data_IF_617437235694
#
_entry.id   IF_617437235694
#
_cell.length_a   1.000
_cell.length_b   1.000
_cell.length_c   1.000
_cell.angle_alpha   90.00
_cell.angle_beta   90.00
_cell.angle_gamma   90.00
#
_symmetry.space_group_name_H-M   'P 1'
#
loop_
_entity.id
_entity.type
_entity.pdbx_description
1 polymer ?
#
# COMPACT_ATOMS: atom_id res chain seq x y z
N UNK A 1 -11.68 -52.06 10.43
CA UNK A 1 -11.35 -50.64 10.94
C UNK A 1 -11.64 -49.16 10.31
N UNK A 2 -12.52 -48.67 11.11
CA UNK A 2 -13.81 -47.87 10.62
C UNK A 2 -12.69 -46.50 10.31
N UNK A 3 -13.64 -46.17 9.13
CA UNK A 3 -13.61 -44.73 8.41
C UNK A 3 -14.36 -44.29 8.52
N UNK A 4 -14.05 -43.21 10.03
CA UNK A 4 -14.38 -42.02 10.54
C UNK A 4 -15.07 -40.93 9.21
N UNK A 5 -15.83 -40.52 8.61
CA UNK A 5 -16.33 -39.94 8.20
C UNK A 5 -17.01 -38.67 8.81
N UNK A 6 -15.67 -37.69 8.90
CA UNK A 6 -15.91 -36.31 9.41
C UNK A 6 -17.39 -35.62 8.78
N UNK A 7 -18.58 -35.68 9.90
CA UNK A 7 -19.78 -35.25 9.09
C UNK A 7 -19.16 -33.49 9.05
N UNK A 8 -19.77 -33.14 7.74
CA UNK A 8 -19.74 -31.31 6.97
C UNK A 8 -20.84 -31.01 7.93
N UNK A 9 -21.40 -31.31 9.16
CA UNK A 9 -22.27 -30.62 9.93
C UNK A 9 -20.94 -30.20 11.28
N UNK A 10 -20.17 -30.59 11.49
CA UNK A 10 -19.09 -29.76 12.16
C UNK A 10 -17.63 -28.57 11.99
N UNK A 11 -18.11 -28.70 10.97
CA UNK A 11 -17.52 -27.57 9.74
C UNK A 11 -17.98 -26.49 10.20
N UNK A 12 -17.59 -25.68 11.24
CA UNK A 12 -17.54 -24.29 11.47
C UNK A 12 -17.63 -23.49 10.64
N UNK A 13 -18.14 -22.74 9.51
CA UNK A 13 -17.94 -21.75 8.44
C UNK A 13 -17.40 -20.35 8.81
N UNK A 14 -16.34 -20.11 8.97
CA UNK A 14 -16.10 -19.06 9.12
C UNK A 14 -15.74 -17.57 8.08
N UNK A 15 -16.42 -16.48 8.08
CA UNK A 15 -16.68 -15.61 7.41
C UNK A 15 -15.29 -15.10 7.11
N UNK A 16 -14.07 -15.16 6.69
CA UNK A 16 -12.95 -14.14 6.33
C UNK A 16 -12.98 -12.90 5.84
N UNK A 17 -14.20 -12.38 5.53
CA UNK A 17 -14.54 -11.30 5.03
C UNK A 17 -14.40 -10.31 5.73
N UNK A 18 -13.62 -8.95 5.94
CA UNK A 18 -14.17 -7.94 6.56
C UNK A 18 -15.72 -7.50 6.40
N UNK A 19 -15.89 -7.14 8.00
CA UNK A 19 -17.25 -6.63 8.58
C UNK A 19 -17.36 -5.45 8.04
N UNK A 20 -18.35 -4.21 7.59
CA UNK A 20 -18.61 -2.91 7.08
C UNK A 20 -17.85 -2.36 7.51
N UNK A 21 -17.56 -2.28 9.17
CA UNK A 21 -17.04 -1.04 9.92
C UNK A 21 -15.30 -0.94 9.38
N UNK A 22 -14.93 -2.65 9.21
CA UNK A 22 -13.52 -2.70 8.83
C UNK A 22 -13.58 -2.02 7.36
N UNK A 23 -14.20 -2.18 6.68
CA UNK A 23 -14.87 -2.05 4.90
C UNK A 23 -14.15 0.07 4.86
N UNK A 24 -15.48 0.73 5.99
CA UNK A 24 -15.51 1.40 5.81
C UNK A 24 -14.32 2.79 6.73
N UNK A 25 -13.42 2.07 7.53
CA UNK A 25 -12.56 2.21 8.32
C UNK A 25 -11.16 1.89 6.73
N UNK A 26 -11.03 0.96 6.24
CA UNK A 26 -9.99 0.74 4.96
C UNK A 26 -10.35 1.92 4.03
N UNK A 27 -11.64 2.32 3.69
CA UNK A 27 -11.66 2.98 2.72
C UNK A 27 -11.00 4.58 2.85
N UNK A 28 -11.78 4.81 4.17
CA UNK A 28 -11.46 5.95 4.99
C UNK A 28 -9.78 6.55 5.22
N UNK A 29 -9.12 5.33 5.41
CA UNK A 29 -7.59 4.94 5.93
C UNK A 29 -6.64 5.57 3.65
N UNK A 30 -7.44 4.81 2.91
CA UNK A 30 -7.20 5.47 1.55
C UNK A 30 -7.15 6.03 1.09
N UNK A 31 -8.39 7.06 1.31
CA UNK A 31 -8.73 8.34 1.17
C UNK A 31 -7.83 9.13 1.85
N UNK A 32 -7.49 9.20 3.37
CA UNK A 32 -6.42 10.04 3.90
C UNK A 32 -5.00 9.97 2.91
N UNK A 33 -4.66 8.99 3.19
CA UNK A 33 -2.76 8.41 2.25
C UNK A 33 -3.18 9.09 0.69
N UNK A 34 -4.44 8.97 -0.38
CA UNK A 34 -4.45 9.43 -1.24
C UNK A 34 -4.31 11.29 -1.02
N UNK A 35 -4.54 12.11 0.13
CA UNK A 35 -4.87 13.04 0.47
C UNK A 35 -3.47 13.58 0.40
N UNK A 36 -2.42 13.18 1.30
CA UNK A 36 -1.22 13.29 1.75
C UNK A 36 -0.32 12.79 0.48
N UNK A 37 -0.81 11.24 -0.17
CA UNK A 37 0.52 11.77 -1.71
C UNK A 37 -0.21 12.54 -2.45
N UNK A 38 -1.35 13.15 -2.70
CA UNK A 38 -1.46 14.50 -3.58
C UNK A 38 -0.65 15.54 -2.91
N UNK A 39 -0.48 15.75 -1.74
CA UNK A 39 0.59 16.83 -1.41
C UNK A 39 1.90 16.63 -1.79
N UNK A 40 2.24 15.38 -2.05
CA UNK A 40 3.81 15.59 -2.85
C UNK A 40 3.87 16.21 -3.95
N UNK A 41 4.83 17.36 -4.61
CA UNK A 41 5.63 17.53 -5.57
C UNK A 41 5.37 16.70 -6.75
N UNK A 42 4.74 16.70 -7.91
CA UNK A 42 4.68 16.02 -9.25
C UNK A 42 5.77 15.07 -9.16
N UNK A 43 6.81 15.40 -9.16
CA UNK A 43 7.97 14.88 -9.79
C UNK A 43 8.28 14.03 -8.39
N UNK A 44 8.36 14.23 -7.13
CA UNK A 44 8.07 12.86 -6.16
C UNK A 44 7.17 12.42 -5.85
N UNK A 45 6.15 12.65 -6.59
CA UNK A 45 4.60 11.56 -6.63
C UNK A 45 4.82 10.61 -7.55
N UNK A 46 5.70 10.85 -8.97
CA UNK A 46 5.99 10.16 -10.16
C UNK A 46 6.83 9.33 -9.72
N UNK A 47 7.90 9.62 -8.88
CA UNK A 47 8.90 8.45 -8.58
C UNK A 47 8.37 7.34 -7.14
N UNK A 48 7.95 7.51 -6.75
CA UNK A 48 6.93 7.07 -5.48
C UNK A 48 6.08 6.09 -6.39
N UNK A 49 5.20 6.88 -7.25
CA UNK A 49 4.10 5.86 -7.90
C UNK A 49 4.76 4.86 -8.38
N UNK A 50 6.04 5.18 -9.67
CA UNK A 50 6.63 3.90 -10.25
C UNK A 50 7.33 3.10 -9.79
N UNK A 51 8.19 3.70 -8.02
CA UNK A 51 8.65 2.22 -6.93
C UNK A 51 7.38 1.26 -6.63
N UNK A 52 6.83 1.98 -6.08
CA UNK A 52 5.56 1.59 -5.01
C UNK A 52 4.34 1.02 -5.35
N UNK A 53 3.89 1.33 -6.43
CA UNK A 53 3.05 1.56 -7.18
C UNK A 53 2.78 0.25 -9.00
N UNK A 54 3.78 0.84 -9.62
CA UNK A 54 3.77 0.22 -10.55
C UNK A 54 5.13 -0.78 -10.79
N UNK A 55 6.07 -1.13 -9.50
CA UNK A 55 6.43 -1.92 -9.55
C UNK A 55 7.81 -1.88 -10.36
N UNK A 56 8.16 -0.47 -10.69
CA UNK A 56 9.72 -0.56 -11.46
C UNK A 56 11.01 -0.53 -10.43
N UNK A 57 12.13 -0.49 -10.86
CA UNK A 57 13.18 -0.85 -9.77
C UNK A 57 13.65 0.85 -9.70
N UNK A 58 14.28 1.07 -8.95
CA UNK A 58 15.08 2.64 -8.73
C UNK A 58 15.32 2.71 -9.97
N UNK A 59 16.16 2.25 -10.63
CA UNK A 59 16.97 2.07 -11.60
C UNK A 59 16.23 2.51 -12.93
N UNK A 60 15.49 1.92 -13.32
CA UNK A 60 13.78 2.60 -14.29
C UNK A 60 13.36 3.65 -13.92
N UNK A 61 12.92 3.70 -12.57
CA UNK A 61 12.67 4.94 -12.45
C UNK A 61 13.14 6.38 -12.49
N UNK A 62 14.48 6.08 -12.10
CA UNK A 62 15.90 6.76 -12.35
C UNK A 62 15.56 7.47 -14.26
N UNK A 63 15.65 6.36 -14.78
CA UNK A 63 15.75 6.26 -16.73
C UNK A 63 14.47 6.90 -16.99
N UNK A 64 13.29 7.07 -16.28
CA UNK A 64 11.95 7.48 -16.89
C UNK A 64 12.02 8.83 -16.78
N UNK A 65 12.42 9.16 -15.03
CA UNK A 65 12.00 10.52 -14.85
C UNK A 65 13.57 11.68 -15.04
N UNK A 66 14.67 10.97 -15.54
CA UNK A 66 15.44 11.61 -16.29
C UNK A 66 16.39 12.58 -15.10
N UNK A 67 16.72 11.56 -13.96
CA UNK A 67 17.64 11.52 -12.83
C UNK A 67 18.79 10.95 -12.15
N UNK A 68 19.48 11.26 -11.55
CA UNK A 68 20.48 10.27 -10.88
C UNK A 68 19.34 8.94 -9.63
N UNK A 69 19.97 7.26 -9.66
CA UNK A 69 19.24 7.23 -9.01
C UNK A 69 19.57 7.26 -7.23
N UNK A 70 20.57 7.90 -6.97
CA UNK A 70 20.67 8.63 -5.82
C UNK A 70 19.81 9.81 -5.65
N UNK A 71 19.34 10.51 -6.64
CA UNK A 71 18.49 11.24 -6.37
C UNK A 71 16.90 10.59 -5.93
N UNK A 72 16.30 9.86 -6.92
CA UNK A 72 15.59 8.69 -6.97
C UNK A 72 15.37 8.06 -5.13
N UNK A 73 16.51 7.67 -4.58
CA UNK A 73 16.86 7.14 -3.27
C UNK A 73 16.19 8.41 -2.00
N UNK A 74 16.97 9.55 -2.08
CA UNK A 74 16.95 10.65 -1.52
C UNK A 74 15.38 10.96 -1.40
N UNK A 75 14.63 11.21 -2.43
CA UNK A 75 13.65 11.48 -2.71
C UNK A 75 12.29 10.24 -2.05
N UNK A 76 12.59 9.23 -2.35
CA UNK A 76 11.76 8.34 -2.49
C UNK A 76 12.30 8.27 -0.42
N UNK A 77 12.87 7.85 -0.22
CA UNK A 77 13.48 8.17 1.38
C UNK A 77 12.26 9.62 2.40
N UNK A 78 12.64 10.55 1.93
CA UNK A 78 12.21 11.88 2.27
C UNK A 78 10.20 11.56 1.72
N UNK A 79 9.82 11.05 1.10
CA UNK A 79 8.78 11.29 0.62
C UNK A 79 7.75 9.88 1.45
N UNK A 80 8.62 8.47 1.39
CA UNK A 80 7.90 8.04 2.56
C UNK A 80 8.10 8.50 3.92
N UNK A 81 8.87 8.97 4.57
CA UNK A 81 8.84 9.30 5.97
C UNK A 81 7.71 10.50 6.07
N UNK A 82 7.21 11.38 5.23
CA UNK A 82 6.42 12.08 4.80
C UNK A 82 5.38 12.00 5.13
N UNK A 83 4.29 10.39 4.06
CA UNK A 83 3.49 10.07 3.87
C UNK A 83 3.22 8.61 5.31
N UNK A 84 4.67 8.63 5.73
CA UNK A 84 4.36 7.73 7.17
C UNK A 84 3.88 8.96 8.44
N UNK A 85 4.22 9.70 8.37
CA UNK A 85 4.06 10.99 9.67
C UNK A 85 2.56 11.14 9.30
N UNK A 86 2.54 11.28 8.09
CA UNK A 86 0.84 11.97 7.38
C UNK A 86 0.04 10.77 8.01
N UNK A 87 0.13 9.25 7.49
CA UNK A 87 -0.40 8.83 8.26
C UNK A 87 -0.60 8.20 9.66
N UNK A 88 0.15 8.54 10.45
CA UNK A 88 -0.29 8.67 12.15
C UNK A 88 -0.96 9.45 12.73
N UNK A 89 -1.49 10.67 12.02
CA UNK A 89 -2.16 11.98 12.21
C UNK A 89 -3.95 11.32 11.68
N UNK A 90 -3.74 10.21 10.94
CA UNK A 90 -4.94 9.75 11.03
C UNK A 90 -5.84 9.29 11.96
#
# INVERSE_FOLDING_TARGET
METVADSVDDLVLIDESPDQERIAIGKSRLEHLTAGFQRLDPKTRAIVQGRRVDGLSTREVALREGVSVSAVEKRLAKAMLFLSAWMRNF
#
